data_IF_926317630793
#
_entry.id   IF_926317630793
#
_cell.length_a   1.000
_cell.length_b   1.000
_cell.length_c   1.000
_cell.angle_alpha   90.00
_cell.angle_beta   90.00
_cell.angle_gamma   90.00
#
_symmetry.space_group_name_H-M   'P 1'
#
loop_
_entity.id
_entity.type
_entity.pdbx_description
1 polymer ?
#
# COMPACT_ATOMS: atom_id res chain seq x y z
N UNK A 1 14.49 -65.94 54.76
CA UNK A 1 13.47 -64.51 55.55
C UNK A 1 14.60 -63.56 55.08
N UNK A 2 14.85 -62.44 54.57
CA UNK A 2 15.32 -61.55 53.73
C UNK A 2 16.38 -61.57 53.36
N UNK A 3 16.04 -60.86 51.36
CA UNK A 3 16.57 -60.46 50.49
C UNK A 3 17.26 -59.07 50.44
N UNK A 4 18.42 -58.65 50.58
CA UNK A 4 18.84 -57.46 50.45
C UNK A 4 19.49 -57.35 48.99
N UNK A 5 18.91 -56.93 48.19
CA UNK A 5 19.50 -56.84 46.51
C UNK A 5 20.11 -55.00 46.44
N UNK A 6 21.81 -55.35 45.94
CA UNK A 6 22.31 -53.53 45.99
C UNK A 6 21.36 -53.19 44.75
N UNK A 7 21.61 -51.51 45.01
CA UNK A 7 21.09 -50.77 44.21
C UNK A 7 22.45 -50.26 43.24
N UNK A 8 22.48 -50.38 42.40
CA UNK A 8 24.01 -49.79 41.45
C UNK A 8 22.68 -48.51 40.69
N UNK A 9 23.65 -47.66 40.80
CA UNK A 9 23.35 -46.10 40.77
C UNK A 9 23.66 -45.92 38.65
N UNK A 10 22.79 -46.56 38.31
CA UNK A 10 22.89 -46.17 36.69
C UNK A 10 21.61 -45.89 36.08
N UNK A 11 21.48 -44.52 35.68
CA UNK A 11 20.55 -43.82 34.40
C UNK A 11 20.61 -42.05 35.31
N UNK A 12 22.11 -41.73 34.65
CA UNK A 12 22.23 -40.12 34.44
C UNK A 12 21.43 -40.02 33.12
N UNK A 13 20.48 -39.13 33.18
CA UNK A 13 20.68 -38.37 31.99
C UNK A 13 19.87 -38.76 30.03
N UNK A 14 18.83 -39.50 30.11
CA UNK A 14 18.13 -39.23 28.59
C UNK A 14 16.66 -38.40 28.94
N UNK A 15 16.87 -37.03 28.70
CA UNK A 15 15.91 -36.75 27.42
C UNK A 15 14.62 -36.68 28.64
N UNK A 16 14.56 -35.66 28.87
CA UNK A 16 13.84 -33.90 29.05
C UNK A 16 13.49 -33.86 27.24
N UNK A 17 12.56 -34.66 26.92
CA UNK A 17 11.78 -34.06 25.87
C UNK A 17 10.77 -35.26 25.73
N UNK A 18 9.67 -35.10 27.04
CA UNK A 18 8.35 -34.79 27.00
C UNK A 18 7.38 -34.13 26.31
N UNK A 19 7.05 -34.30 24.64
CA UNK A 19 6.52 -33.50 23.96
C UNK A 19 4.99 -33.05 24.52
N UNK A 20 5.45 -32.02 24.32
CA UNK A 20 4.37 -31.13 25.00
C UNK A 20 3.55 -31.04 23.32
N UNK A 21 3.22 -32.09 22.88
CA UNK A 21 2.25 -31.98 21.39
C UNK A 21 1.05 -30.87 21.73
N UNK A 22 1.47 -29.64 21.70
CA UNK A 22 0.97 -28.40 21.34
C UNK A 22 0.50 -28.77 19.74
N UNK A 23 -0.20 -29.51 19.73
CA UNK A 23 -1.09 -29.33 18.05
C UNK A 23 -2.00 -27.92 18.24
N UNK A 24 -1.11 -26.91 18.06
CA UNK A 24 -2.33 -25.84 17.70
C UNK A 24 -1.75 -25.33 15.65
N UNK A 25 -2.05 -25.92 15.04
CA UNK A 25 -2.42 -25.73 13.94
C UNK A 25 -2.83 -24.27 13.79
N UNK A 26 -1.94 -23.62 14.04
CA UNK A 26 -2.27 -22.13 13.63
C UNK A 26 -2.66 -22.52 12.25
N UNK A 27 -4.01 -22.53 11.66
CA UNK A 27 -4.24 -22.14 10.61
C UNK A 27 -4.18 -20.84 10.63
N UNK A 28 -3.23 -20.00 10.21
CA UNK A 28 -3.39 -18.85 9.14
C UNK A 28 -3.66 -18.96 7.74
N UNK A 29 -5.04 -19.03 8.05
CA UNK A 29 -6.46 -18.91 6.96
C UNK A 29 -5.52 -17.77 6.73
N UNK A 30 -4.63 -17.38 5.81
CA UNK A 30 -4.38 -16.16 4.65
C UNK A 30 -6.06 -16.00 4.61
N UNK A 31 -6.15 -14.84 4.56
CA UNK A 31 -7.14 -14.14 4.39
C UNK A 31 -7.15 -13.56 3.15
N UNK A 32 -7.59 -14.39 2.30
CA UNK A 32 -7.04 -14.57 0.84
C UNK A 32 -8.46 -12.97 0.54
N UNK A 33 -7.71 -11.85 0.62
CA UNK A 33 -8.65 -10.88 0.35
C UNK A 33 -9.15 -11.35 -1.28
N UNK A 34 -10.10 -11.46 -1.52
CA UNK A 34 -10.59 -11.86 -3.33
C UNK A 34 -10.83 -9.81 -3.41
N UNK A 35 -9.42 -8.59 -3.10
CA UNK A 35 -9.18 -8.20 -4.04
C UNK A 35 -8.91 -8.42 -5.54
N UNK A 36 -10.03 -8.30 -6.28
CA UNK A 36 -10.09 -8.20 -7.59
C UNK A 36 -9.21 -7.34 -8.19
N UNK A 37 -7.36 -7.77 -8.17
CA UNK A 37 -6.50 -6.90 -8.68
C UNK A 37 -6.82 -6.77 -9.64
N UNK A 38 -6.88 -5.32 -10.17
CA UNK A 38 -6.91 -5.31 -11.65
C UNK A 38 -5.73 -5.46 -12.65
N UNK A 39 -5.60 -6.29 -13.43
CA UNK A 39 -4.27 -6.25 -13.93
C UNK A 39 -3.98 -5.17 -14.68
N UNK A 40 -3.49 -3.75 -14.39
CA UNK A 40 -3.02 -2.43 -15.43
C UNK A 40 -1.74 -2.98 -16.16
N UNK A 41 -2.44 -2.98 -17.45
CA UNK A 41 -1.38 -3.13 -18.76
C UNK A 41 -0.65 -1.90 -18.56
N UNK A 42 1.04 -2.15 -18.72
CA UNK A 42 1.94 -1.30 -18.80
C UNK A 42 1.73 -0.28 -20.23
N UNK A 43 2.13 1.10 -19.73
CA UNK A 43 1.57 1.82 -20.58
C UNK A 43 -0.09 2.18 -20.42
N UNK A 44 -0.58 1.72 -19.89
CA UNK A 44 -1.99 2.59 -19.99
C UNK A 44 -2.23 3.35 -18.70
N UNK A 45 -2.94 4.66 -19.91
CA UNK A 45 -3.12 5.88 -18.86
C UNK A 45 -4.41 5.53 -17.73
N UNK A 46 -3.62 6.44 -16.50
CA UNK A 46 -4.55 6.50 -15.71
C UNK A 46 -5.78 6.77 -15.65
N UNK A 47 -6.05 8.01 -16.38
CA UNK A 47 -7.38 7.93 -16.61
C UNK A 47 -8.53 6.87 -17.46
N UNK A 48 -7.94 6.05 -18.13
CA UNK A 48 -9.02 4.74 -18.53
C UNK A 48 -9.42 3.44 -17.07
N UNK A 49 -8.79 4.05 -15.97
CA UNK A 49 -9.24 2.90 -14.84
C UNK A 49 -9.67 4.27 -13.71
N UNK A 50 -9.26 5.30 -13.36
CA UNK A 50 -9.98 6.37 -12.22
C UNK A 50 -10.05 7.17 -13.30
N UNK A 51 -11.15 8.26 -12.09
CA UNK A 51 -12.47 8.83 -12.52
C UNK A 51 -11.84 10.36 -12.32
N UNK A 52 -10.08 10.85 -13.30
CA UNK A 52 -9.87 12.00 -13.12
C UNK A 52 -10.83 13.49 -13.27
N UNK A 53 -11.75 13.39 -14.09
CA UNK A 53 -12.82 14.23 -14.14
C UNK A 53 -13.56 14.43 -12.59
N UNK A 54 -13.92 13.40 -12.01
CA UNK A 54 -14.50 13.48 -10.84
C UNK A 54 -13.75 14.14 -9.35
N UNK A 55 -12.33 14.48 -9.74
CA UNK A 55 -11.26 15.27 -8.48
C UNK A 55 -12.12 16.47 -8.14
N UNK A 56 -12.45 17.13 -7.19
CA UNK A 56 -13.01 18.40 -6.82
C UNK A 56 -11.68 18.93 -6.51
N UNK A 57 -10.45 18.56 -5.67
CA UNK A 57 -9.57 18.90 -4.61
C UNK A 57 -8.09 18.09 -4.66
N UNK A 58 -7.50 18.93 -4.25
CA UNK A 58 -6.17 18.17 -4.08
C UNK A 58 -5.32 18.68 -3.09
N UNK A 59 -4.98 18.24 -1.78
CA UNK A 59 -3.92 18.76 -1.02
C UNK A 59 -3.00 18.19 -1.05
N UNK A 60 -2.20 18.79 -0.64
CA UNK A 60 -0.76 18.54 -0.33
C UNK A 60 -0.44 18.45 0.58
N UNK A 61 0.26 16.99 1.31
CA UNK A 61 0.79 17.24 2.71
C UNK A 61 2.47 16.58 2.57
N UNK A 62 3.16 17.73 3.10
CA UNK A 62 4.82 17.83 3.07
C UNK A 62 5.09 18.46 4.70
N UNK A 63 6.67 18.69 4.13
CA UNK A 63 7.38 18.93 5.43
C UNK A 63 6.86 20.36 5.84
N UNK A 64 6.37 21.04 4.77
CA UNK A 64 6.04 22.45 4.89
C UNK A 64 4.28 22.58 5.54
N UNK A 65 3.92 21.57 5.84
CA UNK A 65 2.22 21.28 6.25
C UNK A 65 1.66 21.32 5.52
N UNK A 66 0.08 21.02 5.45
CA UNK A 66 -1.05 20.77 4.71
C UNK A 66 -1.25 21.95 3.95
N UNK A 67 -1.40 21.29 2.53
CA UNK A 67 -1.84 22.96 1.33
C UNK A 67 -2.59 22.19 0.67
N UNK A 68 -3.48 23.31 0.01
CA UNK A 68 -4.43 23.28 -0.66
C UNK A 68 -3.64 23.21 -2.64
N UNK A 69 -4.08 23.11 -3.46
CA UNK A 69 -3.43 23.65 -4.60
C UNK A 69 -4.49 24.91 -5.03
N UNK A 70 -3.73 25.78 -5.99
CA UNK A 70 -4.72 26.88 -6.23
C UNK A 70 -5.41 26.39 -7.46
N UNK A 71 -6.25 27.15 -7.94
CA UNK A 71 -7.03 26.34 -8.90
C UNK A 71 -6.17 26.25 -10.45
N UNK A 72 -4.93 26.83 -10.66
CA UNK A 72 -4.37 26.85 -11.66
C UNK A 72 -3.50 25.61 -11.54
N UNK A 73 -2.75 25.38 -10.56
CA UNK A 73 -1.87 24.43 -10.12
C UNK A 73 -2.79 23.03 -10.40
N UNK A 74 -4.15 22.79 -9.58
CA UNK A 74 -5.19 22.13 -9.87
C UNK A 74 -5.31 22.08 -11.35
N UNK A 75 -5.61 22.46 -11.77
CA UNK A 75 -6.04 22.37 -13.34
C UNK A 75 -4.94 21.54 -14.23
N UNK A 76 -3.34 21.94 -13.96
CA UNK A 76 -2.30 21.71 -14.74
C UNK A 76 -2.36 20.17 -13.59
N UNK A 77 -2.57 19.59 -12.76
CA UNK A 77 -1.89 18.57 -11.92
C UNK A 77 -3.17 17.47 -12.97
N UNK A 78 -4.89 17.61 -13.10
CA UNK A 78 -5.72 16.84 -13.31
C UNK A 78 -4.95 16.68 -14.71
N UNK A 79 -4.56 17.53 -15.68
CA UNK A 79 -4.23 17.53 -16.99
C UNK A 79 -3.02 16.42 -17.16
N UNK A 80 -2.20 16.28 -16.34
CA UNK A 80 -0.95 15.49 -16.16
C UNK A 80 -1.23 13.89 -15.88
N UNK A 81 -2.19 14.35 -14.57
CA UNK A 81 -2.77 12.99 -14.65
C UNK A 81 -3.32 12.12 -15.20
N UNK A 82 -4.72 12.90 -16.15
CA UNK A 82 -5.31 12.48 -17.47
C UNK A 82 -4.09 11.60 -18.28
N UNK A 83 -2.85 11.96 -18.61
CA UNK A 83 -1.77 11.47 -19.60
C UNK A 83 -1.17 10.53 -18.80
N UNK A 84 -1.29 10.49 -17.23
CA UNK A 84 0.02 9.52 -16.40
C UNK A 84 0.12 8.02 -16.80
N UNK A 85 1.07 7.53 -17.29
CA UNK A 85 0.97 6.04 -17.79
C UNK A 85 1.61 5.42 -16.59
N UNK A 86 1.51 4.09 -16.35
CA UNK A 86 1.22 2.77 -15.51
C UNK A 86 2.50 2.55 -16.00
N UNK A 87 3.77 2.52 -14.71
CA UNK A 87 4.73 1.80 -14.87
C UNK A 87 5.14 0.74 -14.00
N UNK A 88 4.04 0.21 -12.80
CA UNK A 88 3.97 -0.81 -12.54
C UNK A 88 3.69 -0.42 -10.67
N UNK A 89 4.65 -1.59 -9.39
CA UNK A 89 4.08 -1.86 -8.45
C UNK A 89 5.07 -0.34 -7.90
N UNK A 90 4.83 -0.37 -6.22
CA UNK A 90 5.85 0.62 -5.81
C UNK A 90 7.28 0.15 -5.44
N UNK A 91 8.21 0.41 -5.99
CA UNK A 91 9.89 0.27 -5.79
C UNK A 91 10.12 0.81 -4.37
N UNK A 92 9.67 2.16 -3.74
CA UNK A 92 10.21 2.51 -2.66
C UNK A 92 9.02 3.37 -2.36
N UNK A 93 8.91 3.66 -0.92
CA UNK A 93 7.81 4.30 -0.42
C UNK A 93 8.75 5.73 0.35
N UNK A 94 8.97 6.89 -0.32
CA UNK A 94 9.06 7.86 0.29
C UNK A 94 8.29 8.25 1.36
N UNK A 95 8.00 8.71 2.28
CA UNK A 95 7.52 8.84 3.43
C UNK A 95 6.96 10.11 3.95
N UNK A 96 7.41 10.89 2.98
CA UNK A 96 7.05 12.58 3.43
C UNK A 96 6.13 13.29 2.23
N UNK A 97 5.94 12.89 1.45
CA UNK A 97 4.73 14.01 0.48
C UNK A 97 3.35 12.62 0.43
N UNK A 98 2.27 13.00 0.57
CA UNK A 98 1.23 12.53 0.68
C UNK A 98 0.13 13.72 -0.24
N UNK A 99 -0.70 13.33 -1.38
CA UNK A 99 -2.03 13.93 -1.61
C UNK A 99 -3.44 13.31 -1.55
N UNK A 100 -3.88 13.95 -0.85
CA UNK A 100 -5.41 13.41 -0.82
C UNK A 100 -5.88 14.05 -1.52
N UNK A 101 -6.89 13.17 -2.26
CA UNK A 101 -7.93 13.32 -3.38
C UNK A 101 -9.62 13.34 -2.98
N UNK A 102 -10.10 14.49 -3.32
CA UNK A 102 -11.56 14.33 -2.61
C UNK A 102 -11.90 14.22 -4.12
N UNK A 103 -12.84 12.86 -4.61
CA UNK A 103 -13.87 13.00 -5.39
C UNK A 103 -15.11 13.75 -5.35
N UNK A 104 -15.86 13.88 -6.12
CA UNK A 104 -17.40 14.77 -6.43
C UNK A 104 -18.44 14.33 -5.51
N UNK A 105 -18.32 12.88 -5.28
CA UNK A 105 -19.17 11.97 -4.27
C UNK A 105 -18.68 12.19 -2.76
N UNK A 106 -18.12 13.38 -2.89
CA UNK A 106 -17.82 13.64 -1.03
C UNK A 106 -16.91 12.54 -0.94
N UNK A 107 -16.46 11.20 -0.97
CA UNK A 107 -15.18 10.20 -0.91
C UNK A 107 -14.41 10.64 -1.14
N UNK A 108 -13.76 10.79 0.49
CA UNK A 108 -12.49 11.02 0.61
C UNK A 108 -11.71 9.72 0.25
N UNK A 109 -10.90 9.45 -0.47
CA UNK A 109 -10.44 8.40 -1.10
C UNK A 109 -9.36 8.77 -0.34
N UNK A 110 -8.42 8.29 0.70
CA UNK A 110 -7.31 8.23 0.87
C UNK A 110 -6.05 7.43 -0.41
N UNK A 111 -6.20 8.05 -1.13
CA UNK A 111 -6.03 7.42 -3.19
C UNK A 111 -4.02 7.51 -2.67
N UNK A 112 -3.86 6.31 -1.94
CA UNK A 112 -1.93 6.28 -1.81
C UNK A 112 -1.93 7.47 -1.49
N UNK A 113 -0.25 6.75 -0.67
CA UNK A 113 0.96 7.60 -0.77
C UNK A 113 1.24 8.30 -1.92
N UNK A 114 0.99 9.26 -2.46
CA UNK A 114 1.84 10.08 -4.04
C UNK A 114 3.16 10.65 -3.77
N UNK A 115 3.91 9.90 -4.71
CA UNK A 115 5.61 9.54 -4.75
C UNK A 115 5.73 11.02 -5.26
N UNK A 116 5.69 12.12 -5.47
CA UNK A 116 5.39 13.24 -6.29
C UNK A 116 7.09 13.44 -6.66
N UNK A 117 7.54 13.63 -5.94
CA UNK A 117 9.13 13.88 -6.22
C UNK A 117 9.94 13.61 -6.80
N UNK A 118 9.27 12.16 -7.85
CA UNK A 118 10.17 11.79 -8.80
C UNK A 118 9.49 11.86 -9.74
N UNK A 119 8.25 12.71 -10.61
CA UNK A 119 6.71 12.58 -11.08
C UNK A 119 6.27 11.14 -11.35
N UNK A 120 6.19 10.63 -9.90
CA UNK A 120 5.81 9.31 -10.19
C UNK A 120 4.65 9.44 -9.28
N UNK A 121 3.24 8.92 -9.35
CA UNK A 121 2.10 9.04 -8.77
C UNK A 121 1.63 7.79 -8.15
N UNK A 122 1.80 6.99 -7.07
CA UNK A 122 0.87 5.55 -6.85
C UNK A 122 -0.41 5.93 -5.59
N UNK A 123 -1.09 5.14 -6.23
CA UNK A 123 -2.03 5.08 -5.69
C UNK A 123 -1.76 3.25 -4.69
N UNK A 124 -2.30 3.62 -3.76
CA UNK A 124 -2.45 2.20 -2.78
C UNK A 124 -3.80 2.00 -2.31
N UNK A 125 -4.61 1.19 -2.79
CA UNK A 125 -5.90 1.00 -2.37
C UNK A 125 -7.02 1.46 -3.07
N UNK A 126 -7.02 2.21 -4.24
CA UNK A 126 -7.56 3.37 -4.83
C UNK A 126 -8.76 2.51 -5.47
N UNK A 127 -10.00 3.61 -5.71
CA UNK A 127 -11.03 2.67 -6.22
C UNK A 127 -11.10 3.28 -7.67
N UNK A 128 -11.36 2.41 -8.30
CA UNK A 128 -11.61 2.43 -9.94
C UNK A 128 -12.66 3.32 -10.83
N UNK A 129 -12.80 3.83 -11.66
CA UNK A 129 -14.40 4.13 -12.74
C UNK A 129 -15.45 2.56 -12.43
N UNK A 130 -15.21 1.13 -11.96
CA UNK A 130 -15.82 0.63 -11.93
C UNK A 130 -16.30 0.04 -10.31
N UNK A 131 -15.59 0.39 -8.98
CA UNK A 131 -15.88 0.24 -8.29
C UNK A 131 -14.62 -0.65 -7.74
N UNK A 132 -13.76 -1.17 -8.56
CA UNK A 132 -12.89 -1.94 -7.60
C UNK A 132 -11.69 -1.73 -7.46
N UNK A 133 -10.87 -2.12 -6.45
CA UNK A 133 -9.46 -1.63 -6.12
C UNK A 133 -8.38 -2.03 -6.52
N UNK A 134 -7.55 -1.00 -6.75
CA UNK A 134 -6.06 -0.92 -7.27
C UNK A 134 -5.43 0.19 -7.15
N UNK A 135 -3.86 -0.86 -6.95
CA UNK A 135 -3.04 -0.10 -6.22
C UNK A 135 -2.23 -0.10 -7.58
N UNK A 136 -0.69 1.11 -7.91
CA UNK A 136 0.16 1.02 -8.85
C UNK A 136 0.47 2.42 -8.62
N UNK A 137 1.77 2.55 -9.18
CA UNK A 137 2.71 3.82 -9.79
C UNK A 137 2.41 4.59 -11.16
N UNK A 138 2.39 5.73 -11.28
CA UNK A 138 2.03 5.88 -12.40
C UNK A 138 2.91 7.29 -12.80
N UNK A 139 3.75 7.56 -14.06
CA UNK A 139 4.65 8.43 -14.33
C UNK A 139 3.59 9.42 -15.20
N UNK A 140 3.80 10.52 -14.44
CA UNK A 140 3.78 12.09 -14.99
C UNK A 140 4.29 12.40 -16.31
N UNK A 141 3.74 12.80 -17.15
CA UNK A 141 4.50 13.60 -18.27
C UNK A 141 5.39 14.64 -17.73
N UNK A 142 5.26 15.18 -16.71
CA UNK A 142 6.17 16.65 -16.43
C UNK A 142 5.95 16.06 -14.81
N UNK A 143 7.56 16.03 -14.52
CA UNK A 143 8.03 16.27 -13.11
C UNK A 143 7.37 17.54 -12.12
N UNK A 144 6.73 17.30 -11.17
CA UNK A 144 6.23 18.11 -10.45
C UNK A 144 6.90 18.35 -8.91
N UNK A 145 7.33 19.30 -8.85
CA UNK A 145 7.83 18.97 -6.99
C UNK A 145 6.94 19.71 -6.26
N UNK A 146 6.61 19.00 -5.26
CA UNK A 146 5.44 19.12 -3.78
C UNK A 146 6.20 18.84 -3.11
N UNK A 147 7.69 19.11 -2.72
CA UNK A 147 8.20 18.89 -1.58
C UNK A 147 8.44 20.59 -1.23
N UNK A 148 8.69 21.60 -2.21
CA UNK A 148 8.88 22.56 -1.82
C UNK A 148 7.72 23.29 -1.66
N UNK A 149 6.20 22.84 -1.81
CA UNK A 149 5.54 23.32 -2.03
C UNK A 149 4.01 24.13 -0.81
N UNK A 150 3.97 25.59 -0.80
CA UNK A 150 3.46 26.62 0.90
C UNK A 150 2.27 26.81 -0.10
#
# INVERSE_FOLDING_TARGET
>A
MVATSSIKPYKMIVLLIVLFSLNTKMNFSQVQTNTGSITIAKGQLLDSIFPIDNIVTIKVKNYSGIHTLTTKEFTILKEQLKKAKFAGGLLIKPGHIILEVKLKDNTFLSSGLVYASTGAIHFDDATDKNKNKFSGTFYLPTKLNFDNYK
#
